data_IF_938819298116
#
_entry.id   IF_938819298116
#
_cell.length_a   1.000
_cell.length_b   1.000
_cell.length_c   1.000
_cell.angle_alpha   90.00
_cell.angle_beta   90.00
_cell.angle_gamma   90.00
#
_symmetry.space_group_name_H-M   'P 1'
#
loop_
_entity.id
_entity.type
_entity.pdbx_description
1 polymer ?
#
# COMPACT_ATOMS: atom_id res chain seq x y z
N UNK A 1 -1.51 77.59 7.79
CA UNK A 1 -2.57 76.59 8.10
C UNK A 1 -1.55 75.41 6.85
N UNK A 2 -1.90 74.05 7.00
CA UNK A 2 -1.32 72.79 6.41
C UNK A 2 -0.35 72.99 5.86
N UNK A 3 0.09 71.97 6.23
CA UNK A 3 1.24 70.77 5.48
C UNK A 3 2.13 71.21 4.05
N UNK A 4 3.55 70.74 4.01
CA UNK A 4 3.43 69.56 3.28
C UNK A 4 5.33 69.46 3.33
N UNK A 5 5.18 68.25 4.11
CA UNK A 5 6.80 67.60 4.38
C UNK A 5 6.49 66.57 3.31
N UNK A 6 7.49 66.46 2.32
CA UNK A 6 8.02 65.78 1.14
C UNK A 6 9.33 64.84 1.82
N UNK A 7 9.62 64.07 2.19
CA UNK A 7 11.10 63.55 2.41
C UNK A 7 10.80 62.43 1.25
N UNK A 8 12.55 62.56 0.75
CA UNK A 8 13.35 61.38 0.24
C UNK A 8 12.65 60.13 -0.19
N UNK A 9 12.79 59.59 -1.47
CA UNK A 9 12.82 58.52 -1.92
C UNK A 9 14.46 58.07 -1.77
N UNK A 10 15.13 56.46 -0.65
CA UNK A 10 15.90 56.08 -1.51
C UNK A 10 15.73 54.53 -1.33
N UNK A 11 15.94 54.20 -2.80
CA UNK A 11 16.03 52.81 -3.19
C UNK A 11 16.83 52.05 -2.78
N UNK A 12 17.22 51.16 -1.96
CA UNK A 12 18.06 50.20 -1.41
C UNK A 12 16.95 48.86 -1.25
N UNK A 13 17.79 47.67 -2.57
CA UNK A 13 16.63 46.31 -3.06
C UNK A 13 17.27 45.24 -1.88
N UNK A 14 16.64 45.30 -0.83
CA UNK A 14 17.10 43.68 -0.08
C UNK A 14 16.17 42.42 -0.87
N UNK A 15 17.49 41.57 -1.53
CA UNK A 15 16.88 40.67 -2.19
C UNK A 15 16.52 39.87 -0.56
N UNK A 16 15.20 39.25 -0.47
CA UNK A 16 15.22 37.92 0.54
C UNK A 16 15.48 36.61 -0.51
N UNK A 17 16.40 36.05 0.61
CA UNK A 17 16.83 34.72 0.16
C UNK A 17 15.21 33.76 0.63
N UNK A 18 15.14 32.91 -0.29
CA UNK A 18 14.24 31.82 0.27
C UNK A 18 14.79 30.84 0.94
N UNK A 19 14.27 30.75 2.13
CA UNK A 19 15.07 29.40 3.25
C UNK A 19 14.82 28.07 2.59
N UNK A 20 15.75 27.20 2.01
CA UNK A 20 16.01 26.16 1.90
C UNK A 20 15.26 25.21 2.92
N UNK A 21 14.70 24.25 2.21
CA UNK A 21 13.89 23.24 3.64
C UNK A 21 15.24 22.97 4.68
N UNK A 22 14.66 23.15 5.92
CA UNK A 22 15.45 22.96 7.06
C UNK A 22 15.79 21.59 7.29
N UNK A 23 17.75 22.12 7.25
CA UNK A 23 18.57 21.16 7.42
C UNK A 23 18.21 20.71 8.64
N UNK A 24 17.89 21.19 9.86
CA UNK A 24 17.94 20.77 11.24
C UNK A 24 16.43 19.63 11.18
N UNK A 25 15.39 19.28 10.42
CA UNK A 25 14.50 18.10 10.34
C UNK A 25 15.00 17.25 9.81
N UNK A 26 16.50 17.10 8.84
CA UNK A 26 16.91 16.25 8.52
C UNK A 26 18.05 15.69 9.45
N UNK A 27 18.63 16.41 10.14
CA UNK A 27 19.21 15.88 11.36
C UNK A 27 18.43 15.21 12.18
N UNK A 28 17.60 15.82 12.85
CA UNK A 28 16.71 15.15 13.92
C UNK A 28 16.77 13.47 13.49
N UNK A 29 15.45 13.88 12.02
CA UNK A 29 15.25 12.34 11.50
C UNK A 29 16.26 11.33 11.52
N UNK A 30 17.54 11.82 11.12
CA UNK A 30 18.85 10.69 11.00
C UNK A 30 18.88 10.48 12.36
N UNK A 31 19.28 11.29 13.25
CA UNK A 31 19.54 10.82 14.73
C UNK A 31 18.54 9.60 15.05
N UNK A 32 16.94 10.48 14.82
CA UNK A 32 16.20 9.09 15.26
C UNK A 32 16.44 8.20 14.89
N UNK A 33 16.69 7.79 13.57
CA UNK A 33 16.47 6.55 12.42
C UNK A 33 17.66 5.63 13.42
N UNK A 34 19.34 6.34 13.78
CA UNK A 34 19.77 5.99 13.80
C UNK A 34 20.27 5.47 15.21
N UNK A 35 19.57 5.81 15.98
CA UNK A 35 19.26 5.96 17.44
C UNK A 35 18.49 4.79 17.81
N UNK A 36 17.34 4.44 17.31
CA UNK A 36 16.35 3.20 17.60
C UNK A 36 16.70 2.29 16.25
N UNK A 37 16.53 1.07 17.24
CA UNK A 37 16.42 -0.16 16.25
C UNK A 37 15.26 -0.65 15.22
N UNK A 38 15.35 -0.71 14.34
CA UNK A 38 14.67 -1.25 13.39
C UNK A 38 12.87 -1.98 13.66
N UNK A 39 12.79 -2.71 15.09
CA UNK A 39 12.54 -3.32 15.64
C UNK A 39 11.46 -2.95 16.45
N UNK A 40 12.12 -2.37 17.41
CA UNK A 40 11.90 -0.98 18.71
C UNK A 40 10.99 -0.15 17.55
N UNK A 41 11.66 0.13 16.91
CA UNK A 41 10.23 1.58 16.20
C UNK A 41 9.31 0.53 15.74
N UNK A 42 9.32 -0.36 15.52
CA UNK A 42 7.97 -1.07 14.60
C UNK A 42 7.80 -1.15 15.92
N UNK A 43 7.68 -1.69 16.96
CA UNK A 43 6.98 -1.71 18.04
C UNK A 43 6.56 -0.56 18.73
N UNK A 44 7.31 0.34 18.92
CA UNK A 44 7.11 2.15 19.43
C UNK A 44 5.59 2.70 18.62
N UNK A 45 5.70 2.62 17.16
CA UNK A 45 5.08 2.56 16.26
C UNK A 45 4.34 1.93 15.45
N UNK A 46 4.08 0.66 15.89
CA UNK A 46 3.38 0.03 15.52
C UNK A 46 1.95 0.31 15.21
N UNK A 47 1.65 0.83 13.53
CA UNK A 47 0.33 0.66 13.46
C UNK A 47 -0.09 -0.62 13.56
N UNK A 48 -0.86 -1.01 14.57
CA UNK A 48 -1.42 -2.93 14.27
C UNK A 48 -1.76 -3.28 13.22
N UNK A 49 -2.38 -2.64 12.15
CA UNK A 49 -3.27 -2.29 11.11
C UNK A 49 -2.12 -2.86 9.73
N UNK A 50 -0.58 -3.02 9.95
CA UNK A 50 -0.23 -3.28 8.83
C UNK A 50 -0.02 -4.33 8.39
N UNK A 51 0.11 -5.72 9.45
CA UNK A 51 0.09 -7.17 9.18
C UNK A 51 -1.22 -7.71 8.48
N UNK A 52 -2.05 -7.47 9.21
CA UNK A 52 -3.75 -7.99 8.55
C UNK A 52 -3.84 -7.49 7.12
N UNK A 53 -3.27 -6.48 6.60
CA UNK A 53 -3.40 -5.50 5.28
C UNK A 53 -2.69 -5.92 4.47
N UNK A 54 -1.40 -6.83 5.02
CA UNK A 54 -0.28 -7.11 3.94
C UNK A 54 -1.26 -8.68 3.79
N UNK A 55 -1.54 -9.50 4.41
CA UNK A 55 -2.06 -10.79 3.91
C UNK A 55 -3.23 -10.78 3.94
N UNK A 56 -4.02 -10.08 4.19
CA UNK A 56 -5.39 -9.75 2.99
C UNK A 56 -5.09 -9.27 1.28
N UNK A 57 -4.02 -8.53 1.55
CA UNK A 57 -3.67 -7.96 0.21
C UNK A 57 -2.77 -8.83 -0.99
N UNK A 58 -2.30 -9.93 -0.25
CA UNK A 58 -1.85 -10.89 -0.53
C UNK A 58 -2.76 -12.15 -1.78
N UNK A 59 -4.20 -12.30 -0.14
CA UNK A 59 -4.72 -13.57 -0.77
C UNK A 59 -5.98 -12.89 -2.01
N UNK A 60 -6.20 -11.87 -1.82
CA UNK A 60 -7.15 -10.84 -2.32
C UNK A 60 -6.08 -11.25 -4.01
N UNK A 61 -4.90 -11.05 -4.12
CA UNK A 61 -3.94 -10.63 -5.17
C UNK A 61 -3.98 -12.13 -5.78
N UNK A 62 -4.08 -13.29 -5.34
CA UNK A 62 -3.73 -14.74 -5.67
C UNK A 62 -5.40 -14.90 -6.20
N UNK A 63 -6.49 -14.59 -5.23
CA UNK A 63 -7.64 -14.89 -5.88
C UNK A 63 -8.60 -14.15 -7.09
N UNK A 64 -7.76 -12.76 -7.38
CA UNK A 64 -7.82 -12.23 -8.91
C UNK A 64 -6.85 -12.69 -9.97
N UNK A 65 -6.08 -13.86 -9.63
CA UNK A 65 -5.48 -14.49 -10.71
C UNK A 65 -6.62 -15.22 -11.93
N UNK A 66 -6.25 -14.82 -12.97
CA UNK A 66 -7.30 -15.70 -13.91
C UNK A 66 -6.97 -17.13 -14.21
N UNK A 67 -6.52 -17.82 -13.47
CA UNK A 67 -6.13 -18.78 -13.14
C UNK A 67 -6.41 -19.56 -11.67
N UNK A 68 -6.68 -21.01 -11.47
CA UNK A 68 -6.27 -20.82 -10.26
C UNK A 68 -5.30 -22.19 -10.14
N UNK A 69 -4.36 -22.55 -9.57
CA UNK A 69 -3.42 -23.84 -9.38
C UNK A 69 -4.16 -25.01 -9.02
N UNK A 70 -3.71 -26.37 -9.88
CA UNK A 70 -4.25 -27.59 -9.92
C UNK A 70 -3.50 -28.40 -9.93
N UNK A 71 -3.34 -29.94 -9.85
CA UNK A 71 -2.50 -31.01 -10.13
C UNK A 71 -2.88 -31.47 -11.33
N UNK A 72 -1.87 -31.84 -12.36
CA UNK A 72 -2.15 -31.90 -13.35
C UNK A 72 -0.75 -32.39 -13.84
N UNK A 73 -0.04 -32.30 -15.86
CA UNK A 73 0.70 -32.61 -16.26
C UNK A 73 1.35 -31.38 -17.17
N UNK A 74 2.53 -31.71 -17.31
CA UNK A 74 3.69 -30.85 -18.14
C UNK A 74 4.58 -31.77 -19.02
N UNK A 75 5.02 -31.16 -19.75
CA UNK A 75 6.42 -32.09 -20.80
C UNK A 75 7.68 -31.01 -20.25
N UNK A 76 8.54 -31.65 -19.95
CA UNK A 76 9.88 -31.02 -19.38
C UNK A 76 10.74 -31.43 -20.83
N UNK A 77 11.11 -30.51 -21.20
CA UNK A 77 12.08 -30.60 -22.39
C UNK A 77 13.77 -29.99 -22.15
N UNK A 78 14.31 -29.53 -21.16
CA UNK A 78 15.28 -29.46 -20.67
C UNK A 78 15.72 -29.25 -19.27
N UNK A 79 17.03 -29.97 -18.50
CA UNK A 79 17.03 -29.81 -17.29
C UNK A 79 18.62 -29.36 -17.42
N UNK A 80 19.22 -28.40 -17.03
CA UNK A 80 20.55 -28.45 -17.07
C UNK A 80 20.90 -26.88 -16.08
N UNK A 81 22.01 -26.91 -16.15
CA UNK A 81 22.72 -25.74 -15.06
C UNK A 81 23.04 -24.47 -15.38
N UNK A 82 22.88 -24.36 -16.96
CA UNK A 82 23.02 -22.96 -17.96
C UNK A 82 21.69 -22.14 -17.66
N UNK A 83 21.20 -21.35 -16.97
CA UNK A 83 20.42 -20.13 -17.90
C UNK A 83 20.00 -19.92 -19.33
N UNK A 84 21.34 -19.48 -19.97
CA UNK A 84 21.23 -19.13 -21.54
C UNK A 84 20.86 -20.48 -22.07
N UNK A 85 21.46 -21.50 -21.94
CA UNK A 85 21.16 -22.51 -22.60
C UNK A 85 19.34 -22.65 -22.01
N UNK A 86 19.05 -23.08 -21.50
CA UNK A 86 17.18 -22.82 -20.87
C UNK A 86 16.18 -21.61 -22.02
N UNK A 87 16.69 -20.70 -21.27
CA UNK A 87 16.08 -19.46 -22.09
C UNK A 87 16.00 -19.80 -23.70
N UNK A 88 17.59 -20.12 -24.41
CA UNK A 88 17.58 -20.36 -25.57
C UNK A 88 16.20 -21.41 -26.21
N UNK A 89 16.26 -22.74 -24.98
CA UNK A 89 15.60 -23.57 -25.22
C UNK A 89 14.16 -23.18 -25.27
N UNK A 90 13.55 -22.07 -24.75
CA UNK A 90 12.51 -22.02 -23.73
C UNK A 90 11.71 -21.03 -25.24
N UNK A 91 12.97 -20.03 -25.60
CA UNK A 91 12.77 -18.50 -27.05
C UNK A 91 12.21 -20.33 -28.53
N UNK A 92 13.25 -20.96 -28.47
CA UNK A 92 12.23 -21.89 -29.62
C UNK A 92 10.90 -22.32 -29.58
N UNK A 93 11.00 -23.11 -27.87
CA UNK A 93 9.73 -23.33 -28.07
C UNK A 93 8.45 -22.28 -28.13
N UNK A 94 8.62 -21.18 -27.86
CA UNK A 94 7.58 -20.27 -27.60
C UNK A 94 7.20 -19.89 -29.41
N UNK A 95 8.85 -20.49 -30.09
CA UNK A 95 8.00 -19.69 -31.99
C UNK A 95 7.50 -20.74 -32.13
N UNK A 96 7.18 -21.84 -31.67
CA UNK A 96 6.69 -22.96 -31.85
C UNK A 96 4.93 -22.93 -31.77
N UNK A 97 4.63 -21.76 -30.97
CA UNK A 97 3.33 -21.03 -30.96
C UNK A 97 2.27 -22.40 -30.21
N UNK A 98 3.54 -22.91 -29.06
CA UNK A 98 3.21 -24.04 -28.13
C UNK A 98 2.92 -23.16 -26.69
N UNK A 99 1.85 -23.81 -25.99
CA UNK A 99 0.70 -23.69 -25.18
C UNK A 99 1.75 -23.02 -23.89
N UNK A 100 1.93 -22.34 -23.72
CA UNK A 100 2.62 -21.43 -21.94
C UNK A 100 3.79 -22.60 -21.72
N UNK A 101 4.96 -21.70 -21.99
CA UNK A 101 6.41 -21.89 -22.04
C UNK A 101 6.92 -21.24 -20.48
N UNK A 102 7.46 -22.47 -19.78
CA UNK A 102 8.42 -21.97 -19.00
C UNK A 102 9.64 -22.33 -18.37
N UNK A 103 10.79 -21.19 -17.62
CA UNK A 103 11.54 -21.58 -17.34
C UNK A 103 11.27 -21.80 -15.88
N UNK A 104 11.91 -22.45 -14.78
CA UNK A 104 11.86 -23.08 -13.73
C UNK A 104 13.55 -23.17 -13.29
N UNK A 105 13.94 -22.29 -11.86
CA UNK A 105 14.81 -22.50 -11.51
C UNK A 105 14.85 -24.19 -9.93
N UNK A 106 15.25 -25.13 -10.04
CA UNK A 106 14.97 -25.34 -9.29
C UNK A 106 16.39 -25.99 -8.55
N UNK A 107 16.58 -25.57 -7.53
CA UNK A 107 18.13 -25.69 -6.64
C UNK A 107 19.32 -25.33 -7.72
N UNK A 108 19.57 -25.90 -8.29
CA UNK A 108 20.75 -25.58 -8.91
C UNK A 108 20.88 -25.74 -10.69
N UNK A 109 19.66 -25.87 -11.33
CA UNK A 109 19.37 -26.79 -12.78
C UNK A 109 18.18 -25.55 -12.51
N UNK A 110 18.22 -25.44 -14.02
CA UNK A 110 17.13 -24.93 -14.66
C UNK A 110 16.40 -25.48 -15.66
N UNK A 111 14.82 -25.95 -15.64
CA UNK A 111 14.18 -26.66 -16.18
C UNK A 111 13.44 -26.10 -16.79
N UNK A 112 13.59 -26.54 -18.41
CA UNK A 112 12.17 -25.76 -19.14
C UNK A 112 10.88 -26.75 -19.76
N UNK A 113 9.62 -26.70 -19.01
CA UNK A 113 8.49 -27.52 -19.64
C UNK A 113 7.45 -26.16 -20.01
N UNK A 114 6.43 -27.39 -20.59
CA UNK A 114 5.65 -26.49 -21.65
C UNK A 114 4.30 -27.29 -21.28
N UNK A 115 3.75 -26.23 -21.42
CA UNK A 115 1.82 -26.70 -21.13
C UNK A 115 1.39 -26.50 -19.92
N UNK A 116 -0.05 -26.88 -19.71
CA UNK A 116 -0.92 -26.86 -18.21
C UNK A 116 -1.77 -27.46 -18.55
N UNK A 117 -1.43 -28.84 -18.56
CA UNK A 117 -2.37 -30.40 -18.75
C UNK A 117 -3.02 -30.42 -17.71
N UNK A 118 -4.67 -30.94 -17.59
CA UNK A 118 -5.23 -31.41 -16.77
C UNK A 118 -5.40 -32.93 -17.05
N UNK A 119 -5.05 -33.42 -18.14
CA UNK A 119 -5.50 -34.64 -18.71
C UNK A 119 -3.88 -35.07 -19.28
N UNK A 120 -3.60 -36.32 -18.36
CA UNK A 120 -2.25 -37.03 -19.43
C UNK A 120 -1.89 -37.36 -20.96
N UNK A 121 -3.45 -37.46 -21.35
CA UNK A 121 -3.59 -38.13 -22.91
C UNK A 121 -3.09 -36.31 -23.72
N UNK A 122 -3.58 -35.43 -23.15
CA UNK A 122 -3.43 -33.60 -23.60
C UNK A 122 -1.79 -33.65 -23.95
N UNK A 123 -1.14 -34.16 -22.83
CA UNK A 123 0.71 -33.89 -22.55
C UNK A 123 0.75 -35.03 -23.55
N UNK A 124 0.34 -35.68 -23.46
CA UNK A 124 0.81 -37.11 -24.56
C UNK A 124 0.80 -36.54 -25.98
N UNK A 125 0.31 -35.88 -26.49
CA UNK A 125 -0.17 -35.01 -28.19
C UNK A 125 1.22 -34.44 -27.99
N UNK A 126 1.02 -33.11 -26.87
CA UNK A 126 1.92 -31.95 -26.92
C UNK A 126 3.49 -32.89 -27.18
N UNK A 127 3.68 -33.97 -26.22
CA UNK A 127 4.93 -34.78 -26.37
C UNK A 127 5.47 -35.17 -27.76
N UNK A 128 3.86 -35.57 -28.61
CA UNK A 128 4.54 -36.43 -29.67
C UNK A 128 4.84 -35.23 -30.69
N UNK A 129 4.54 -34.12 -30.72
CA UNK A 129 4.78 -32.57 -31.26
C UNK A 129 6.12 -32.60 -31.01
N UNK A 130 6.72 -32.51 -29.91
CA UNK A 130 7.79 -32.19 -29.16
C UNK A 130 9.10 -33.01 -29.79
N UNK A 131 8.65 -34.44 -30.05
CA UNK A 131 9.16 -35.34 -30.63
C UNK A 131 9.93 -35.24 -31.93
N UNK A 132 8.51 -34.74 -32.63
CA UNK A 132 8.73 -34.44 -34.05
C UNK A 132 9.45 -33.30 -34.60
N UNK A 133 9.16 -32.16 -33.32
CA UNK A 133 10.17 -31.17 -33.29
C UNK A 133 11.68 -31.38 -33.03
N UNK A 134 12.43 -32.17 -33.18
CA UNK A 134 13.33 -32.54 -32.56
C UNK A 134 13.70 -33.03 -31.15
N UNK A 135 12.95 -32.77 -29.97
CA UNK A 135 13.03 -32.94 -28.80
C UNK A 135 12.72 -34.22 -27.92
N UNK A 136 13.38 -34.85 -28.79
CA UNK A 136 13.40 -36.30 -28.25
C UNK A 136 13.20 -37.04 -26.61
N UNK A 137 14.37 -36.20 -26.25
CA UNK A 137 14.37 -36.16 -24.63
C UNK A 137 13.39 -35.69 -23.89
N UNK A 138 11.86 -35.72 -24.54
CA UNK A 138 11.63 -34.51 -23.61
C UNK A 138 10.70 -35.66 -22.67
N UNK A 139 9.61 -35.12 -21.84
CA UNK A 139 9.20 -36.09 -20.71
C UNK A 139 8.09 -35.78 -20.39
N UNK A 140 7.01 -36.31 -19.70
CA UNK A 140 5.60 -36.05 -18.85
C UNK A 140 6.27 -35.94 -17.75
N UNK A 141 6.16 -34.67 -16.77
CA UNK A 141 5.81 -34.49 -16.02
C UNK A 141 4.48 -34.20 -14.86
N UNK A 142 4.26 -34.58 -13.65
CA UNK A 142 3.31 -34.62 -12.70
C UNK A 142 3.66 -33.46 -11.64
N UNK A 143 2.54 -32.26 -11.57
CA UNK A 143 2.69 -31.09 -11.03
C UNK A 143 1.82 -29.87 -11.28
N UNK A 144 1.99 -29.18 -9.98
CA UNK A 144 0.63 -28.28 -10.42
C UNK A 144 0.80 -26.81 -11.99
N UNK A 145 -0.09 -27.04 -12.18
CA UNK A 145 -0.35 -26.68 -13.61
C UNK A 145 -1.18 -25.20 -13.32
N UNK A 146 -1.21 -24.36 -14.29
CA UNK A 146 -2.08 -22.74 -14.55
C UNK A 146 -3.78 -23.43 -15.53
N UNK A 147 -5.06 -23.59 -14.24
CA UNK A 147 -5.94 -23.48 -15.05
C UNK A 147 -6.86 -22.34 -14.93
N UNK A 148 -7.21 -22.08 -16.57
CA UNK A 148 -7.93 -21.16 -16.57
C UNK A 148 -9.08 -21.16 -15.43
N UNK A 149 -9.38 -19.93 -14.69
CA UNK A 149 -10.86 -19.89 -13.59
C UNK A 149 -12.36 -19.98 -14.85
N UNK A 150 -13.24 -20.39 -14.69
CA UNK A 150 -14.21 -20.36 -15.35
C UNK A 150 -14.48 -18.89 -14.85
N UNK A 151 -15.51 -18.52 -16.09
CA UNK A 151 -16.10 -17.04 -16.10
C UNK A 151 -17.07 -17.09 -14.74
N UNK A 152 -17.69 -18.14 -14.67
CA UNK A 152 -18.38 -17.97 -13.16
C UNK A 152 -18.18 -18.14 -11.60
N UNK A 153 -16.60 -18.25 -11.84
CA UNK A 153 -15.95 -18.35 -10.78
C UNK A 153 -15.45 -17.06 -11.00
N UNK A 154 -14.82 -16.30 -11.86
CA UNK A 154 -14.40 -14.94 -11.87
C UNK A 154 -15.16 -14.44 -10.85
N UNK A 155 -16.48 -14.39 -11.84
CA UNK A 155 -17.61 -13.34 -11.03
C UNK A 155 -17.83 -13.71 -9.56
N UNK A 156 -18.04 -14.76 -9.35
CA UNK A 156 -18.22 -15.49 -7.67
C UNK A 156 -17.23 -14.94 -7.02
N UNK A 157 -16.27 -14.75 -7.36
CA UNK A 157 -14.67 -13.98 -6.37
C UNK A 157 -14.99 -12.33 -6.29
N UNK A 158 -15.42 -11.89 -7.44
CA UNK A 158 -16.02 -10.83 -7.89
C UNK A 158 -16.55 -9.95 -7.00
N UNK A 159 -17.86 -10.64 -6.96
CA UNK A 159 -18.98 -10.42 -5.64
C UNK A 159 -18.32 -10.56 -4.42
N UNK A 160 -17.94 -11.62 -4.08
CA UNK A 160 -17.39 -12.01 -2.77
C UNK A 160 -16.76 -10.90 -2.24
N UNK A 161 -15.64 -10.14 -3.08
CA UNK A 161 -14.72 -9.35 -2.70
C UNK A 161 -15.67 -7.85 -2.70
N UNK A 162 -16.73 -7.23 -3.31
CA UNK A 162 -17.31 -6.22 -3.50
C UNK A 162 -18.31 -6.67 -1.91
N UNK A 163 -18.43 -7.61 -1.86
CA UNK A 163 -19.45 -8.07 -0.49
C UNK A 163 -18.62 -7.23 0.73
N UNK A 164 -16.84 -7.78 0.70
CA UNK A 164 -16.36 -8.00 1.80
C UNK A 164 -15.82 -6.61 1.57
N UNK A 165 -15.40 -5.57 0.75
CA UNK A 165 -15.09 -4.06 0.59
C UNK A 165 -16.18 -3.61 1.20
N UNK A 166 -17.92 -3.89 0.75
CA UNK A 166 -18.60 -3.21 1.40
C UNK A 166 -19.11 -3.22 3.12
N UNK A 167 -18.98 -5.01 3.43
CA UNK A 167 -18.64 -5.06 5.07
C UNK A 167 -17.50 -3.96 5.51
N UNK A 168 -16.37 -4.04 5.64
CA UNK A 168 -15.42 -3.25 5.71
C UNK A 168 -15.63 -2.02 5.74
N UNK A 169 -15.95 -1.24 4.47
CA UNK A 169 -16.58 0.08 4.59
C UNK A 169 -17.74 0.50 5.82
N UNK A 170 -18.44 -0.55 6.25
CA UNK A 170 -19.58 -0.35 6.77
C UNK A 170 -19.22 0.09 8.04
N UNK A 171 -18.43 -1.36 8.25
CA UNK A 171 -18.00 -1.46 9.57
C UNK A 171 -16.74 -0.26 10.40
N UNK A 172 -16.35 0.48 9.57
CA UNK A 172 -15.17 1.49 9.85
C UNK A 172 -16.01 3.03 9.32
N UNK A 173 -17.06 3.22 10.67
CA UNK A 173 -17.73 4.07 10.68
C UNK A 173 -16.39 4.99 10.91
N UNK A 174 -15.98 6.25 9.99
CA UNK A 174 -15.18 6.49 10.33
C UNK A 174 -15.89 8.50 10.64
N UNK A 175 -14.94 9.31 11.32
CA UNK A 175 -15.60 10.45 11.49
C UNK A 175 -14.19 11.34 11.30
N UNK A 176 -14.40 12.37 10.84
CA UNK A 176 -13.33 13.51 11.23
C UNK A 176 -13.21 14.33 11.90
N UNK A 177 -12.46 14.56 12.18
CA UNK A 177 -12.25 15.29 13.60
C UNK A 177 -10.95 16.93 13.49
N UNK A 178 -10.70 17.76 14.05
CA UNK A 178 -9.83 18.73 13.79
C UNK A 178 -8.64 18.56 14.96
N UNK A 179 -7.19 17.66 14.56
CA UNK A 179 -6.56 17.93 15.88
C UNK A 179 -5.75 19.24 16.19
N UNK A 180 -5.91 19.85 17.39
CA UNK A 180 -5.36 21.33 16.93
C UNK A 180 -4.11 21.60 18.32
N UNK A 181 -4.07 20.31 18.87
CA UNK A 181 -2.81 19.81 19.62
C UNK A 181 -2.17 18.77 20.02
N UNK A 182 -1.40 18.43 20.44
CA UNK A 182 -0.85 17.58 20.72
C UNK A 182 0.28 17.62 21.87
N UNK A 183 0.12 17.10 22.85
CA UNK A 183 1.10 17.19 24.42
C UNK A 183 1.60 16.54 25.42
N UNK A 184 2.62 16.05 25.43
CA UNK A 184 2.40 15.23 27.32
C UNK A 184 1.99 15.36 27.99
N UNK A 185 1.64 16.96 28.56
CA UNK A 185 1.12 17.66 29.59
C UNK A 185 -0.48 17.32 29.48
N UNK A 186 -1.17 15.98 30.30
CA UNK A 186 -2.48 15.68 30.51
C UNK A 186 -3.62 16.65 30.81
N UNK A 187 -2.98 17.81 32.00
CA UNK A 187 -4.10 18.95 32.08
C UNK A 187 -3.82 20.05 31.18
N UNK A 188 -2.74 20.44 30.80
CA UNK A 188 -3.26 21.35 29.98
C UNK A 188 -3.87 21.14 28.25
N UNK A 189 -3.88 19.58 27.84
CA UNK A 189 -4.67 18.93 26.99
C UNK A 189 -5.94 19.04 27.74
N UNK A 190 -6.31 18.72 29.11
CA UNK A 190 -7.71 19.08 29.56
C UNK A 190 -8.36 20.18 29.71
N UNK A 191 -7.65 21.10 30.10
CA UNK A 191 -7.56 22.80 30.07
C UNK A 191 -8.31 23.59 28.65
N UNK A 192 -7.05 22.97 27.21
CA UNK A 192 -7.59 23.49 25.99
C UNK A 192 -8.58 22.73 25.30
N UNK A 193 -9.02 21.44 26.34
CA UNK A 193 -10.40 20.31 25.53
C UNK A 193 -11.47 21.31 26.02
N UNK A 194 -11.76 21.72 27.19
CA UNK A 194 -12.52 22.61 28.07
C UNK A 194 -13.34 23.94 27.03
N UNK A 195 -11.89 24.72 27.03
CA UNK A 195 -11.63 26.17 26.04
C UNK A 195 -12.52 25.82 25.23
N UNK A 196 -11.80 24.75 24.44
CA UNK A 196 -11.94 24.42 22.79
C UNK A 196 -13.77 24.23 22.58
N UNK A 197 -14.29 23.29 23.79
CA UNK A 197 -15.63 22.87 23.88
C UNK A 197 -16.69 23.73 23.91
N UNK A 198 -16.67 24.70 24.71
CA UNK A 198 -16.85 26.26 24.65
C UNK A 198 -16.80 27.27 23.94
N UNK A 199 -15.57 27.39 23.17
CA UNK A 199 -15.56 28.14 22.01
C UNK A 199 -16.09 28.06 21.03
N UNK A 200 -16.30 26.74 20.33
CA UNK A 200 -16.31 25.91 19.28
C UNK A 200 -18.03 25.60 18.94
N UNK A 201 -18.82 24.91 20.25
CA UNK A 201 -19.89 24.26 20.68
C UNK A 201 -19.75 23.07 19.61
N UNK A 202 -18.44 22.34 19.56
CA UNK A 202 -18.39 20.93 19.64
C UNK A 202 -17.60 19.91 19.84
N UNK A 203 -18.30 18.98 19.99
CA UNK A 203 -17.78 18.36 21.36
C UNK A 203 -16.28 17.61 21.04
N UNK A 204 -15.08 18.18 22.29
CA UNK A 204 -13.88 17.85 22.39
C UNK A 204 -13.00 16.91 23.08
N UNK A 205 -12.53 16.24 22.91
CA UNK A 205 -12.02 14.95 23.58
C UNK A 205 -10.10 15.48 23.44
N UNK A 206 -9.76 14.86 24.70
CA UNK A 206 -8.42 14.67 24.98
C UNK A 206 -8.26 13.40 25.11
N UNK A 207 -7.59 13.23 23.96
CA UNK A 207 -7.38 11.75 23.60
C UNK A 207 -5.63 10.53 23.77
N UNK A 208 -5.43 10.02 24.53
CA UNK A 208 -4.31 9.82 24.97
C UNK A 208 -4.08 8.81 24.03
N UNK A 209 -2.86 8.96 23.68
CA UNK A 209 -2.15 8.45 22.39
C UNK A 209 -0.78 7.90 22.41
N UNK A 210 -0.34 6.73 23.49
CA UNK A 210 1.36 6.36 23.69
C UNK A 210 1.29 7.56 24.75
N UNK A 211 2.54 8.19 24.95
CA UNK A 211 3.13 8.93 25.71
C UNK A 211 2.78 10.70 25.77
N UNK A 212 1.79 10.87 24.38
CA UNK A 212 0.92 12.14 24.36
C UNK A 212 -0.59 12.21 24.56
N UNK A 213 -0.94 13.56 24.46
CA UNK A 213 -2.61 13.59 24.18
C UNK A 213 -2.46 14.27 23.13
N UNK A 214 -3.84 14.13 22.61
CA UNK A 214 -4.09 14.58 21.21
C UNK A 214 -5.65 15.48 21.61
N UNK A 215 -5.56 16.46 21.64
CA UNK A 215 -6.66 17.24 21.34
C UNK A 215 -7.41 17.22 20.09
N UNK A 216 -8.86 17.17 20.03
CA UNK A 216 -9.45 16.70 18.71
C UNK A 216 -10.83 17.72 19.23
N UNK A 217 -11.43 18.28 17.73
CA UNK A 217 -12.05 18.93 17.93
C UNK A 217 -12.97 18.91 16.89
N UNK A 218 -14.72 17.96 17.63
CA UNK A 218 -15.72 17.96 16.71
C UNK A 218 -15.95 16.48 15.74
N UNK A 219 -17.09 16.07 15.87
CA UNK A 219 -17.05 14.83 14.97
C UNK A 219 -17.82 14.83 13.89
N UNK A 220 -17.48 14.94 12.83
CA UNK A 220 -17.70 15.47 11.25
C UNK A 220 -17.91 14.17 10.60
N UNK A 221 -19.08 13.38 9.93
CA UNK A 221 -19.21 12.67 8.95
C UNK A 221 -18.84 12.92 7.46
N UNK A 222 -18.40 14.45 7.01
CA UNK A 222 -17.59 15.16 5.78
C UNK A 222 -16.61 15.68 6.08
N UNK A 223 -15.56 15.29 5.46
CA UNK A 223 -14.19 16.24 5.33
C UNK A 223 -14.56 17.35 5.06
N UNK A 224 -15.52 18.05 4.82
CA UNK A 224 -15.62 19.66 3.95
C UNK A 224 -16.44 20.52 5.31
N UNK A 225 -17.38 19.78 6.29
CA UNK A 225 -17.51 20.25 7.54
C UNK A 225 -16.59 20.11 8.19
N UNK A 226 -15.61 19.24 8.56
CA UNK A 226 -14.59 19.25 9.43
C UNK A 226 -13.98 20.62 9.23
N UNK A 227 -13.65 20.66 7.21
CA UNK A 227 -12.81 21.86 6.88
C UNK A 227 -13.28 23.32 6.96
N UNK A 228 -14.74 23.70 7.45
CA UNK A 228 -15.01 24.81 7.43
C UNK A 228 -14.94 25.47 8.94
N UNK A 229 -14.96 24.20 9.90
CA UNK A 229 -14.51 24.68 11.55
C UNK A 229 -13.09 25.27 11.40
N UNK A 230 -12.26 24.32 10.72
CA UNK A 230 -10.77 24.44 10.60
C UNK A 230 -10.48 25.67 9.98
N UNK A 231 -11.00 26.15 9.15
CA UNK A 231 -10.71 27.62 8.90
C UNK A 231 -10.88 28.59 9.60
N UNK A 232 -11.95 28.56 10.55
CA UNK A 232 -12.29 29.11 11.80
C UNK A 232 -11.47 29.52 12.94
N UNK A 233 -10.80 27.92 12.97
CA UNK A 233 -10.16 27.78 14.31
C UNK A 233 -8.68 28.47 13.84
N UNK A 234 -8.52 28.28 12.59
CA UNK A 234 -6.69 29.13 11.77
C UNK A 234 -7.34 30.85 12.02
N UNK A 235 -8.28 31.01 11.31
CA UNK A 235 -8.52 32.75 11.88
C UNK A 235 -8.41 32.83 13.72
N UNK A 236 -8.93 31.62 14.08
CA UNK A 236 -8.88 31.88 15.52
C UNK A 236 -7.42 31.61 16.96
N UNK A 237 -6.35 31.24 15.91
CA UNK A 237 -5.19 31.42 15.83
C UNK A 237 -4.11 30.02 16.06
N UNK A 238 -5.01 29.05 15.52
CA UNK A 238 -4.82 27.86 15.63
C UNK A 238 -4.45 27.33 14.01
N UNK A 239 -3.06 27.79 13.84
CA UNK A 239 -2.22 27.99 12.15
C UNK A 239 -1.72 26.49 12.00
N UNK A 240 -1.31 25.79 13.09
CA UNK A 240 -0.84 24.41 12.52
C UNK A 240 -1.80 23.42 13.02
N UNK A 241 -3.45 24.00 12.69
CA UNK A 241 -4.24 22.26 13.37
C UNK A 241 -4.41 21.87 12.06
N UNK A 242 -4.83 20.74 11.80
CA UNK A 242 -5.19 20.04 10.50
C UNK A 242 -6.92 18.78 10.99
N UNK A 243 -6.97 18.14 9.66
CA UNK A 243 -8.27 17.76 9.97
C UNK A 243 -7.62 16.29 10.16
N UNK A 244 -8.48 15.24 10.49
CA UNK A 244 -7.31 14.00 10.55
C UNK A 244 -9.07 12.80 11.21
N UNK A 245 -8.82 11.93 9.86
CA UNK A 245 -9.70 10.94 10.01
C UNK A 245 -9.62 9.73 11.49
N UNK A 246 -10.41 9.52 11.64
CA UNK A 246 -10.71 8.66 13.48
C UNK A 246 -11.74 7.39 12.98
N UNK A 247 -11.37 6.12 13.34
CA UNK A 247 -11.90 4.58 13.19
C UNK A 247 -12.88 5.20 14.63
N UNK A 248 -14.24 4.95 14.57
CA UNK A 248 -15.52 5.05 15.52
C UNK A 248 -15.08 3.72 15.65
N UNK A 249 -14.36 3.36 16.54
CA UNK A 249 -14.91 1.82 17.82
C UNK A 249 -15.68 1.74 18.76
#
# INVERSE_FOLDING_TARGET
>A
MLRLLIVCGLFAGSFLFAQTPNEDLKKDLKSFLENKSFPELLNEFKQETIQLTVTGRQERSIARRPYHMQDGYRCQVFAGTSLPSAEKIANQLKALNLDSVYVLQDESLFKVQVGNFQQRTDAEALLTQLQNAGYSGAWIIEGDVRVAKSEAEQQAIAEQENKLEQQFSSEQNYYYAIQVMATVDSEKAKQLSRDMELRTQQPVQAAPQGSIWKVLVGKFNSRTDAEQLLRELKKGGFNDAWVTQISSH
#
